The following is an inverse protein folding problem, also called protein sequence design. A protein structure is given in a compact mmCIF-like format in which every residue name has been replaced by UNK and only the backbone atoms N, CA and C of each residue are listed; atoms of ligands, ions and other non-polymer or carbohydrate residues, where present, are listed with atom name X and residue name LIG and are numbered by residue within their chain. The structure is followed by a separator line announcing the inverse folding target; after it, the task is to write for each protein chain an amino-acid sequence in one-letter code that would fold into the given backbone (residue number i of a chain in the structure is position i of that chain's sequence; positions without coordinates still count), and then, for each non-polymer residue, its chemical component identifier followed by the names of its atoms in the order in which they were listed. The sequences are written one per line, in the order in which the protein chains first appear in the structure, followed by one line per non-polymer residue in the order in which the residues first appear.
data_IF_168744464354
#
_entry.id   IF_168744464354
#
_cell.length_a   1.000
_cell.length_b   1.000
_cell.length_c   1.000
_cell.angle_alpha   90.00
_cell.angle_beta   90.00
_cell.angle_gamma   90.00
#
_symmetry.space_group_name_H-M   'P 1'
#
loop_
_entity.id
_entity.type
_entity.pdbx_description
1 polymer ?
#
# COMPACT_ATOMS: atom_id res chain seq x y z
N UNK A 1 3.83 19.43 5.70
CA UNK A 1 5.30 19.22 5.00
C UNK A 1 6.09 18.70 5.61
N UNK A 2 6.42 18.80 6.96
CA UNK A 2 7.46 18.60 7.61
C UNK A 2 8.00 17.21 7.65
N UNK A 3 6.69 16.17 7.36
CA UNK A 3 6.91 14.39 7.60
C UNK A 3 7.58 14.26 6.65
N UNK A 4 6.59 14.07 5.38
CA UNK A 4 7.55 13.66 4.11
C UNK A 4 8.54 14.12 3.73
N UNK A 5 9.18 15.47 4.21
CA UNK A 5 10.85 15.90 4.43
C UNK A 5 11.32 15.22 5.16
N UNK A 6 11.03 14.52 6.37
CA UNK A 6 11.97 13.74 7.61
C UNK A 6 12.19 12.64 7.37
N UNK A 7 10.74 12.19 6.41
CA UNK A 7 10.89 10.85 6.07
C UNK A 7 11.86 10.52 4.97
N UNK A 8 12.08 11.58 3.90
CA UNK A 8 13.11 11.98 2.92
C UNK A 8 14.58 11.85 3.50
N UNK A 9 14.73 12.41 4.34
CA UNK A 9 16.20 12.85 4.99
C UNK A 9 16.43 10.80 5.72
N UNK A 10 15.24 10.47 6.86
CA UNK A 10 15.63 9.46 7.10
C UNK A 10 16.27 7.83 6.19
N UNK A 11 15.39 8.26 4.59
CA UNK A 11 15.04 7.26 3.81
C UNK A 11 16.84 7.28 3.45
N UNK A 12 17.27 8.46 3.12
CA UNK A 12 18.64 8.94 2.41
C UNK A 12 19.62 8.46 3.29
N UNK A 13 19.61 8.78 4.97
CA UNK A 13 20.72 7.97 5.47
C UNK A 13 20.44 6.91 5.83
N UNK A 14 19.72 5.94 5.80
CA UNK A 14 19.83 4.85 6.06
C UNK A 14 20.64 4.08 5.50
N UNK A 15 21.39 2.96 6.12
CA UNK A 15 22.37 1.90 5.38
C UNK A 15 21.28 0.81 4.27
N UNK A 16 21.95 0.20 3.67
CA UNK A 16 21.30 -0.73 3.20
C UNK A 16 21.12 -1.82 4.16
N UNK A 17 20.02 -2.83 4.12
CA UNK A 17 19.80 -3.90 5.55
C UNK A 17 18.71 -4.38 5.63
N UNK A 18 17.91 -5.01 6.71
CA UNK A 18 16.41 -5.29 7.26
C UNK A 18 16.92 -4.60 8.41
N UNK A 19 15.84 -3.91 8.53
CA UNK A 19 15.56 -3.39 10.10
C UNK A 19 14.13 -3.76 10.54
N UNK A 20 13.79 -3.55 12.28
CA UNK A 20 12.41 -3.96 13.03
C UNK A 20 11.99 -5.44 12.52
N UNK A 21 12.82 -6.44 12.79
CA UNK A 21 12.09 -7.52 12.52
C UNK A 21 11.08 -7.93 14.06
N UNK A 22 10.05 -8.61 13.58
CA UNK A 22 8.84 -8.48 14.62
C UNK A 22 8.78 -10.57 14.26
N UNK A 23 9.10 -11.03 15.75
CA UNK A 23 8.45 -12.68 15.22
C UNK A 23 7.00 -12.58 15.51
N UNK A 24 5.78 -13.20 14.70
CA UNK A 24 4.63 -12.84 14.74
C UNK A 24 4.13 -14.73 13.96
N UNK A 25 3.57 -15.37 14.85
CA UNK A 25 2.96 -17.00 14.95
C UNK A 25 4.08 -18.25 14.29
N UNK A 26 5.67 -17.67 15.06
CA UNK A 26 6.56 -18.21 14.72
C UNK A 26 7.62 -18.00 13.35
N UNK A 27 7.00 -17.08 13.03
CA UNK A 27 7.57 -16.36 11.72
C UNK A 27 8.26 -14.97 11.58
N UNK A 28 9.51 -14.62 11.30
CA UNK A 28 10.45 -13.31 11.42
C UNK A 28 9.67 -12.38 10.20
N UNK A 29 9.09 -11.78 10.37
CA UNK A 29 8.33 -10.19 9.52
C UNK A 29 9.70 -9.46 9.66
N UNK A 30 9.88 -9.16 8.08
CA UNK A 30 10.82 -8.24 7.90
C UNK A 30 9.81 -6.76 7.70
N UNK A 31 9.71 -6.37 8.87
CA UNK A 31 8.63 -5.14 9.30
C UNK A 31 9.58 -3.85 7.81
N UNK A 32 10.94 -3.45 7.99
CA UNK A 32 11.48 -2.68 6.87
C UNK A 32 12.45 -3.44 6.41
N UNK A 33 13.22 -3.36 4.82
CA UNK A 33 14.13 -3.78 4.24
C UNK A 33 14.35 -2.78 3.64
N UNK A 34 15.74 -2.45 3.99
CA UNK A 34 15.91 -0.80 2.19
C UNK A 34 17.01 -1.87 1.83
N UNK A 35 16.71 -1.43 0.31
CA UNK A 35 17.38 -1.82 -0.45
C UNK A 35 17.80 -0.58 -1.67
N UNK A 36 18.85 -0.52 -3.01
CA UNK A 36 19.13 0.27 -3.72
C UNK A 36 17.48 0.53 -4.54
N UNK A 37 16.47 -0.19 -4.71
CA UNK A 37 15.47 0.09 -5.26
C UNK A 37 14.49 0.71 -4.48
N UNK A 38 14.36 0.18 -3.14
CA UNK A 38 12.95 0.61 -2.12
C UNK A 38 13.70 2.14 -1.74
N UNK A 39 15.13 2.53 -1.57
CA UNK A 39 15.18 3.83 -1.52
C UNK A 39 15.20 4.71 -2.63
N UNK A 40 15.03 4.94 -3.57
CA UNK A 40 14.99 4.75 -4.90
C UNK A 40 12.98 5.49 -4.96
N UNK A 41 12.38 4.36 -4.77
CA UNK A 41 11.34 4.74 -5.09
C UNK A 41 10.01 5.34 -3.87
N UNK A 42 10.84 4.99 -2.60
CA UNK A 42 10.32 5.49 -0.99
C UNK A 42 11.32 7.12 -1.12
N UNK A 43 12.33 7.58 -1.38
CA UNK A 43 12.39 9.00 -2.04
C UNK A 43 11.26 9.51 -2.96
N UNK A 44 10.99 8.73 -3.80
CA UNK A 44 9.63 9.17 -5.24
C UNK A 44 8.67 9.42 -4.49
N UNK A 45 8.37 8.67 -3.09
CA UNK A 45 7.09 8.54 -3.17
C UNK A 45 7.09 9.75 -1.78
N UNK A 46 8.11 10.45 -0.87
CA UNK A 46 8.01 11.26 0.19
C UNK A 46 7.90 12.65 -1.21
N UNK A 47 8.70 12.38 -1.80
CA UNK A 47 8.27 13.69 -2.49
C UNK A 47 6.85 13.76 -3.32
N UNK A 48 6.44 12.76 -3.75
CA UNK A 48 4.80 13.17 -3.83
C UNK A 48 3.90 13.14 -2.92
N UNK A 49 4.58 12.89 -1.84
CA UNK A 49 3.79 13.10 -0.46
C UNK A 49 3.81 14.85 0.20
N UNK A 50 5.03 15.08 -0.04
CA UNK A 50 5.56 16.53 0.05
C UNK A 50 4.44 17.62 -0.97
N UNK A 51 4.53 17.03 -1.90
CA UNK A 51 3.56 18.25 -3.40
C UNK A 51 2.44 17.93 -2.85
N UNK A 52 1.98 16.79 -2.88
CA UNK A 52 0.32 16.78 -2.63
C UNK A 52 -0.17 17.19 -1.18
N UNK A 53 1.00 17.00 0.04
CA UNK A 53 0.45 18.16 1.04
C UNK A 53 0.72 19.85 0.83
N UNK A 54 1.96 19.75 -0.24
CA UNK A 54 1.77 21.46 -0.80
C UNK A 54 0.85 21.58 -1.30
N UNK A 55 -0.18 20.77 -2.47
CA UNK A 55 -1.35 21.61 -2.94
C UNK A 55 -2.20 21.19 -2.31
N UNK A 56 -2.47 20.29 -1.21
CA UNK A 56 -3.79 20.22 -0.35
C UNK A 56 -3.54 21.59 0.70
N UNK A 57 -2.88 22.34 0.77
CA UNK A 57 -2.18 23.19 2.09
C UNK A 57 -3.63 24.21 2.22
N UNK A 58 -4.44 24.17 1.24
CA UNK A 58 -5.74 25.13 1.25
C UNK A 58 -7.20 24.80 1.89
N UNK A 59 -6.50 23.17 1.57
CA UNK A 59 -7.62 22.16 2.43
C UNK A 59 -7.83 21.88 3.92
N UNK A 60 -8.57 23.06 5.00
CA UNK A 60 -8.85 22.58 6.22
C UNK A 60 -9.99 21.50 6.97
N UNK A 61 -10.47 20.19 5.83
CA UNK A 61 -10.27 18.99 6.55
C UNK A 61 -9.32 18.07 6.86
N UNK A 62 -9.62 17.71 8.58
CA UNK A 62 -8.75 17.44 9.10
C UNK A 62 -8.68 15.51 8.92
N UNK A 63 -9.98 15.54 8.43
CA UNK A 63 -10.56 14.07 8.13
C UNK A 63 -9.35 13.90 6.29
N UNK A 64 -9.66 14.53 5.76
CA UNK A 64 -8.71 14.64 4.21
C UNK A 64 -7.15 14.51 4.45
N UNK A 65 -6.37 15.40 5.72
CA UNK A 65 -5.11 15.83 6.21
C UNK A 65 -4.70 14.14 6.69
N UNK A 66 -5.72 13.36 7.62
CA UNK A 66 -5.42 12.57 7.87
C UNK A 66 -5.02 11.44 7.07
N UNK A 67 -6.31 11.26 6.22
CA UNK A 67 -6.37 10.48 5.32
C UNK A 67 -5.32 10.34 4.51
N UNK A 68 -4.78 11.62 3.86
CA UNK A 68 -3.88 11.56 3.09
C UNK A 68 -2.45 11.20 3.84
N UNK A 69 -1.94 11.88 4.65
CA UNK A 69 -1.06 11.15 6.20
C UNK A 69 -0.87 9.66 5.68
N UNK A 70 -1.73 9.64 6.55
CA UNK A 70 -2.07 7.90 6.54
C UNK A 70 -1.68 6.91 5.42
N UNK A 71 -2.61 6.95 4.16
CA UNK A 71 -2.39 6.80 2.99
C UNK A 71 -0.51 6.83 2.40
N UNK A 72 0.07 8.06 2.19
CA UNK A 72 1.35 8.08 1.55
C UNK A 72 1.95 7.66 3.16
N UNK A 73 1.79 7.12 4.26
CA UNK A 73 2.74 6.63 5.00
C UNK A 73 2.65 4.93 5.04
N UNK A 74 1.15 4.67 4.75
CA UNK A 74 1.13 3.48 4.23
C UNK A 74 1.92 3.01 3.32
N UNK A 75 2.11 3.72 2.26
CA UNK A 75 2.42 3.27 0.66
C UNK A 75 3.99 3.36 0.61
N UNK A 76 4.80 4.50 1.70
CA UNK A 76 6.18 4.22 1.68
C UNK A 76 6.16 3.13 2.71
N UNK A 77 5.55 2.78 3.48
CA UNK A 77 5.91 1.14 4.58
C UNK A 77 5.53 0.17 3.32
N UNK A 78 4.95 0.47 2.30
CA UNK A 78 4.87 -0.82 1.24
C UNK A 78 5.88 -0.95 0.60
N UNK A 79 6.68 0.37 0.75
CA UNK A 79 8.21 0.02 -0.49
C UNK A 79 9.28 -0.64 0.42
N UNK A 80 8.86 -0.32 1.66
CA UNK A 80 10.04 -0.58 2.25
C UNK A 80 10.08 -2.16 3.09
N UNK A 81 8.63 -3.22 2.96
CA UNK A 81 8.22 -4.05 3.42
C UNK A 81 8.92 -5.44 2.53
N UNK A 82 9.76 -5.84 3.57
CA UNK A 82 10.50 -7.08 3.49
C UNK A 82 9.84 -8.51 3.39
N UNK A 83 8.87 -8.81 3.31
CA UNK A 83 7.95 -9.66 3.55
C UNK A 83 6.39 -9.44 2.85
N UNK A 84 5.96 -10.97 2.65
CA UNK A 84 3.98 -10.52 2.06
C UNK A 84 3.17 -10.35 3.05
N UNK A 85 3.57 -10.53 3.91
CA UNK A 85 2.75 -10.40 5.20
C UNK A 85 2.86 -9.03 5.67
N UNK A 86 4.16 -8.65 5.77
CA UNK A 86 4.67 -6.88 6.14
C UNK A 86 3.68 -6.24 5.20
N UNK A 87 4.05 -6.62 3.86
CA UNK A 87 3.29 -5.73 2.69
C UNK A 87 1.75 -5.91 2.53
N UNK A 88 0.79 -7.42 2.59
CA UNK A 88 -0.43 -7.45 3.53
C UNK A 88 -0.84 -6.02 3.85
N UNK A 89 -0.07 -5.99 5.52
CA UNK A 89 -0.36 -4.23 6.32
C UNK A 89 -0.14 -3.31 5.74
N UNK A 90 0.74 -2.96 5.39
CA UNK A 90 0.66 -1.76 4.57
C UNK A 90 -0.39 -1.92 3.32
N UNK A 91 -0.64 -2.78 2.97
CA UNK A 91 -1.74 -2.73 1.37
C UNK A 91 -2.76 -2.47 2.00
N UNK A 92 -3.35 -3.22 2.66
CA UNK A 92 -5.13 -2.88 3.81
C UNK A 92 -4.76 -1.47 4.36
N UNK A 93 -3.57 -1.14 4.54
CA UNK A 93 -3.51 0.43 5.54
C UNK A 93 -3.96 1.46 4.40
N UNK A 94 -3.32 0.95 3.09
CA UNK A 94 -3.42 2.08 1.98
C UNK A 94 -5.01 2.32 1.51
N UNK A 95 -5.62 0.87 1.98
CA UNK A 95 -6.59 0.84 0.96
C UNK A 95 -8.25 1.44 1.60
N UNK A 96 -7.72 1.44 3.50
CA UNK A 96 -8.22 1.98 4.49
C UNK A 96 -8.22 3.25 4.44
N UNK A 97 -6.82 3.46 4.28
CA UNK A 97 -7.01 5.38 4.37
C UNK A 97 -7.50 6.16 3.10
N UNK A 98 -7.32 5.27 1.70
CA UNK A 98 -7.72 6.08 0.74
C UNK A 98 -9.35 6.37 0.28
N UNK A 99 -9.81 5.00 0.95
CA UNK A 99 -11.67 5.34 1.18
C UNK A 99 -12.35 6.38 1.89
N UNK A 100 -11.42 6.51 2.91
CA UNK A 100 -11.70 8.05 3.72
C UNK A 100 -11.56 9.48 2.84
N UNK A 101 -10.47 9.59 1.65
CA UNK A 101 -10.62 10.98 0.66
C UNK A 101 -11.74 10.75 -0.05
N UNK A 102 -12.43 9.38 -0.66
CA UNK A 102 -13.36 9.43 -1.55
C UNK A 102 -14.49 9.81 -0.20
N UNK A 103 -14.84 8.84 0.67
CA UNK A 103 -15.97 9.77 1.56
C UNK A 103 -15.95 11.35 2.00
N UNK A 104 -14.70 12.06 1.75
CA UNK A 104 -14.64 12.99 2.30
C UNK A 104 -15.14 14.27 1.29
N UNK A 105 -15.82 13.88 0.43
CA UNK A 105 -16.71 14.41 -0.56
C UNK A 105 -18.16 14.63 -0.42
N UNK A 106 -18.32 13.70 1.33
CA UNK A 106 -19.84 13.17 1.42
C UNK A 106 -20.98 13.87 0.86
N UNK A 107 -21.31 12.89 -0.51
CA UNK A 107 -22.17 12.72 -1.07
C UNK A 107 -22.72 10.91 -0.94
N UNK A 108 -23.65 10.89 -0.64
CA UNK A 108 -24.81 9.54 -1.02
C UNK A 108 -23.58 8.34 -2.38
N UNK A 109 -23.77 9.05 -3.35
CA UNK A 109 -22.77 8.59 -4.34
C UNK A 109 -21.31 8.25 -4.10
N UNK A 110 -20.76 9.05 -3.70
CA UNK A 110 -19.16 8.68 -3.18
C UNK A 110 -19.48 7.72 -1.81
N UNK A 111 -20.13 7.77 -1.03
CA UNK A 111 -20.05 6.58 0.24
C UNK A 111 -20.36 5.37 -0.82
N UNK A 112 -21.21 4.89 -1.76
CA UNK A 112 -21.69 4.06 -2.29
C UNK A 112 -20.07 3.40 -3.27
N UNK A 113 -19.50 4.29 -4.07
CA UNK A 113 -18.14 3.88 -4.60
C UNK A 113 -17.15 3.66 -4.02
N UNK A 114 -17.07 4.32 -2.98
CA UNK A 114 -16.28 4.15 -1.79
C UNK A 114 -16.38 2.56 -1.13
N UNK A 115 -17.63 1.98 -0.79
CA UNK A 115 -18.08 0.55 -0.17
C UNK A 115 -17.29 -0.09 -1.46
N UNK A 116 -17.61 0.19 -2.25
CA UNK A 116 -17.14 -0.80 -3.59
C UNK A 116 -15.57 -0.65 -3.92
N UNK A 117 -15.18 0.33 -3.47
CA UNK A 117 -13.71 0.82 -4.06
C UNK A 117 -13.08 -0.65 -2.96
N UNK A 118 -13.57 -0.31 -1.38
CA UNK A 118 -13.40 -0.87 -0.20
C UNK A 118 -13.38 -2.46 -0.15
N UNK A 119 -14.28 -2.81 -1.08
CA UNK A 119 -14.04 -4.38 -1.04
C UNK A 119 -13.56 -4.97 -2.20
N UNK A 120 -12.93 -3.85 -3.17
CA UNK A 120 -12.59 -4.91 -3.95
C UNK A 120 -10.98 -4.91 -3.64
N UNK A 121 -10.74 -3.44 -3.28
CA UNK A 121 -9.32 -3.13 -2.36
C UNK A 121 -9.32 -4.21 -1.36
N UNK A 122 -10.03 -4.55 -0.40
CA UNK A 122 -10.06 -5.74 0.63
C UNK A 122 -9.29 -7.20 -0.13
N UNK A 123 -10.49 -7.30 -1.37
CA UNK A 123 -10.76 -8.90 -1.66
C UNK A 123 -9.31 -8.92 -2.28
N UNK A 124 -8.54 -7.94 -2.71
CA UNK A 124 -7.50 -8.00 -3.59
C UNK A 124 -6.15 -8.64 -2.16
N UNK A 125 -6.42 -7.42 -0.77
CA UNK A 125 -5.21 -8.01 0.48
C UNK A 125 -5.82 -9.70 0.63
N UNK A 126 -6.84 -10.05 0.60
CA UNK A 126 -7.50 -11.32 0.99
C UNK A 126 -6.63 -12.43 0.57
N UNK A 127 -6.70 -12.19 -1.26
CA UNK A 127 -5.79 -13.03 -2.38
C UNK A 127 -4.36 -12.97 -2.05
N UNK A 128 -3.81 -11.98 -1.75
CA UNK A 128 -2.68 -11.78 -1.32
C UNK A 128 -2.14 -12.56 0.06
N UNK A 129 -3.17 -12.52 0.59
CA UNK A 129 -2.96 -13.54 2.19
C UNK A 129 -2.84 -14.53 1.85
N UNK A 130 -3.63 -15.26 1.31
CA UNK A 130 -4.37 -16.67 0.80
C UNK A 130 -3.14 -16.97 0.05
N UNK A 131 -2.07 -16.11 -1.36
CA UNK A 131 -1.48 -16.55 -1.84
C UNK A 131 0.23 -16.74 -1.13
N UNK A 132 0.35 -16.09 0.05
CA UNK A 132 1.34 -15.85 0.91
C UNK A 132 1.46 -17.21 1.60
N UNK A 133 0.47 -17.45 2.04
CA UNK A 133 -0.16 -18.86 3.18
C UNK A 133 0.05 -20.10 2.20
N UNK A 134 -0.16 -20.49 0.85
CA UNK A 134 -0.16 -21.27 -0.15
C UNK A 134 1.19 -21.11 0.09
N UNK A 135 2.12 -19.98 -0.61
CA UNK A 135 3.42 -20.28 -1.24
C UNK A 135 4.41 -20.62 0.12
N UNK A 136 3.79 -19.88 1.03
CA UNK A 136 4.69 -20.82 2.24
C UNK A 136 4.53 -22.03 3.07
N UNK A 137 3.52 -22.54 2.67
CA UNK A 137 3.01 -24.34 2.57
C UNK A 137 4.36 -24.59 1.47
N UNK A 138 4.44 -24.32 0.56
CA UNK A 138 5.13 -24.64 -0.69
C UNK A 138 6.78 -24.50 -0.80
N UNK A 139 7.13 -23.57 0.32
CA UNK A 139 8.55 -23.25 0.01
C UNK A 139 9.24 -22.88 1.46
N UNK A 140 8.70 -22.63 2.31
CA UNK A 140 9.05 -22.07 3.49
C UNK A 140 9.21 -20.96 4.06
N UNK A 141 9.20 -20.21 3.11
CA UNK A 141 9.25 -18.31 2.70
C UNK A 141 8.06 -17.67 2.33
N UNK A 142 8.34 -16.54 3.43
CA UNK A 142 6.89 -15.39 2.80
C UNK A 142 8.19 -14.42 2.36
N UNK A 143 9.31 -14.16 2.26
CA UNK A 143 10.42 -13.18 2.14
C UNK A 143 9.77 -13.00 0.87
N UNK A 144 10.55 -12.09 0.08
CA UNK A 144 10.54 -11.31 -1.59
C UNK A 144 11.95 -11.81 -1.93
N UNK A 145 11.15 -13.11 -3.13
CA UNK A 145 12.49 -13.23 -3.89
C UNK A 145 11.86 -13.34 -5.27
N UNK A 146 12.58 -14.26 -6.34
CA UNK A 146 12.19 -14.09 -7.34
C UNK A 146 11.05 -15.88 -7.60
N UNK A 147 10.11 -15.02 -7.87
CA UNK A 147 8.51 -15.82 -7.87
C UNK A 147 8.63 -16.42 -10.07
N UNK A 148 8.01 -17.67 -9.87
CA UNK A 148 7.97 -17.91 -11.07
C UNK A 148 6.45 -18.36 -11.46
N UNK A 149 5.78 -18.32 -12.28
CA UNK A 149 4.13 -18.29 -11.97
C UNK A 149 4.20 -19.98 -12.41
N UNK A 150 3.93 -21.07 -11.68
CA UNK A 150 4.23 -22.27 -11.40
C UNK A 150 3.48 -22.64 -10.76
N UNK A 151 2.66 -22.05 -9.58
CA UNK A 151 2.36 -22.07 -8.38
C UNK A 151 0.54 -21.76 -7.82
N UNK A 152 -0.19 -22.59 -7.31
CA UNK A 152 -1.19 -21.51 -6.89
C UNK A 152 -0.81 -20.49 -5.94
N UNK A 153 0.25 -20.56 -5.64
CA UNK A 153 0.27 -19.33 -4.21
C UNK A 153 1.01 -18.21 -5.60
N UNK A 154 2.04 -18.66 -6.35
CA UNK A 154 2.34 -17.51 -7.21
C UNK A 154 0.93 -16.90 -8.29
N UNK A 155 -0.08 -17.38 -8.44
CA UNK A 155 -0.85 -16.84 -9.53
C UNK A 155 -1.53 -16.24 -8.52
N UNK A 156 -2.16 -16.38 -7.34
CA UNK A 156 -3.07 -15.67 -6.31
C UNK A 156 -2.33 -14.57 -6.07
N UNK A 157 -1.19 -14.47 -5.56
CA UNK A 157 -0.40 -12.97 -5.50
C UNK A 157 -0.06 -12.63 -6.70
N UNK A 158 -0.11 -13.30 -8.05
CA UNK A 158 0.05 -12.49 -9.15
C UNK A 158 -1.49 -11.76 -9.65
N UNK A 159 -2.56 -12.34 -9.25
CA UNK A 159 -3.91 -11.80 -9.14
C UNK A 159 -4.51 -10.41 -8.44
N UNK A 160 -3.65 -10.47 -7.15
CA UNK A 160 -3.95 -9.68 -6.29
C UNK A 160 -3.11 -8.32 -6.82
N UNK A 161 -1.62 -8.86 -7.28
CA UNK A 161 -1.33 -7.26 -7.63
C UNK A 161 -2.35 -6.64 -8.83
N UNK A 162 -2.24 -7.71 -9.85
CA UNK A 162 -3.41 -7.15 -11.03
C UNK A 162 -4.43 -6.44 -10.36
N UNK A 163 -5.32 -6.74 -9.56
CA UNK A 163 -6.05 -6.17 -9.22
C UNK A 163 -5.36 -4.90 -8.88
N UNK A 164 -4.65 -4.54 -8.05
CA UNK A 164 -4.54 -3.29 -7.26
C UNK A 164 -3.81 -2.65 -8.25
N UNK A 165 -2.67 -2.81 -9.10
CA UNK A 165 -2.45 -1.99 -10.36
C UNK A 165 -3.14 -2.03 -11.56
N UNK A 166 -4.52 -2.58 -10.93
CA UNK A 166 -5.46 -1.95 -12.14
C UNK A 166 -5.73 -2.48 -13.95
N UNK A 167 -4.86 -4.00 -13.46
CA UNK A 167 -4.65 -4.99 -14.97
C UNK A 167 -6.07 -4.71 -16.18
N UNK A 168 -5.36 -5.00 -17.33
CA UNK A 168 -6.81 -5.22 -18.20
C UNK A 168 -7.95 -6.16 -17.80
N UNK A 169 -9.81 -5.51 -17.43
CA UNK A 169 -10.36 -6.23 -16.86
C UNK A 169 -10.72 -6.17 -15.38
N UNK A 170 -9.79 -5.46 -15.07
CA UNK A 170 -9.54 -5.59 -13.12
C UNK A 170 -9.61 -3.85 -12.73
N UNK A 171 -9.43 -3.10 -13.69
CA UNK A 171 -9.45 -2.12 -13.50
C UNK A 171 -10.77 -1.17 -13.51
N UNK A 172 -11.61 -1.62 -13.18
CA UNK A 172 -13.35 -1.02 -13.28
C UNK A 172 -13.44 0.07 -12.01
N UNK A 173 -12.63 -0.98 -10.88
CA UNK A 173 -12.90 0.49 -9.78
C UNK A 173 -12.04 1.48 -10.09
N UNK A 174 -11.03 1.61 -10.46
CA UNK A 174 -10.49 3.02 -10.43
C UNK A 174 -10.66 3.87 -11.27
N UNK A 175 -12.10 3.49 -12.29
CA UNK A 175 -12.73 4.21 -13.13
C UNK A 175 -13.59 5.01 -12.39
N UNK A 176 -14.47 4.07 -11.74
CA UNK A 176 -15.52 4.74 -10.71
C UNK A 176 -14.93 5.13 -9.28
N UNK A 177 -13.72 5.06 -8.44
CA UNK A 177 -13.15 5.65 -7.37
C UNK A 177 -12.46 6.88 -7.89
N UNK A 178 -11.84 7.13 -9.01
CA UNK A 178 -11.30 8.38 -8.80
C UNK A 178 -11.95 9.67 -8.94
N UNK A 179 -13.14 10.00 -10.04
CA UNK A 179 -13.64 10.77 -10.18
C UNK A 179 -14.67 11.01 -8.76
N UNK A 180 -14.83 10.01 -8.40
CA UNK A 180 -15.71 10.22 -6.88
C UNK A 180 -15.35 10.74 -5.38
N UNK A 181 -13.81 10.79 -6.05
CA UNK A 181 -12.68 11.15 -4.60
C UNK A 181 -12.61 13.19 -4.54
N UNK A 182 -12.10 13.22 -3.44
CA UNK A 182 -12.03 14.76 -3.26
C UNK A 182 -10.63 15.27 -4.47
N UNK A 183 -10.82 16.30 -4.85
CA UNK A 183 -9.80 16.96 -5.60
C UNK A 183 -8.29 16.78 -5.33
N UNK A 184 -8.43 16.84 -3.56
CA UNK A 184 -7.05 16.91 -3.16
C UNK A 184 -6.66 15.27 -2.65
#
# INVERSE_FOLDING_TARGET
LITPAMAAWQIWSLPIGIFNQVELLGQSLEMMRVDKLSRIFGLIFCLAAFLGNLYAWHVRDLVQQIAALLYSGAAIGAVFAGDLITLFFYWEGTAIASVFLIWARRTEGAYHTGMRYLIIQITSGVILLAGAAVLYRETGSITFERMTLGSLGTWLIFLSFGIKCAFPLLHNWLQDSYPAATIT
#
